data_IF_077538848070
#
_entry.id   IF_077538848070
#
_cell.length_a   1.000
_cell.length_b   1.000
_cell.length_c   1.000
_cell.angle_alpha   90.00
_cell.angle_beta   90.00
_cell.angle_gamma   90.00
#
_symmetry.space_group_name_H-M   'P 1'
#
loop_
_entity.id
_entity.type
_entity.pdbx_description
1 polymer ?
#
# COMPACT_ATOMS: atom_id res chain seq x y z
N UNK A 1 -26.32 -15.21 -33.96
CA UNK A 1 -26.67 -14.27 -32.18
C UNK A 1 -26.99 -15.45 -31.67
N UNK A 2 -26.23 -15.26 -30.58
CA UNK A 2 -25.66 -16.54 -29.62
C UNK A 2 -24.95 -16.73 -28.75
N UNK A 3 -23.98 -15.69 -28.07
CA UNK A 3 -23.05 -15.48 -27.84
C UNK A 3 -23.19 -14.41 -26.11
N UNK A 4 -24.11 -13.85 -26.07
CA UNK A 4 -24.33 -12.93 -24.79
C UNK A 4 -24.72 -13.69 -23.59
N UNK A 5 -25.33 -15.29 -24.29
CA UNK A 5 -26.39 -15.73 -23.02
C UNK A 5 -24.92 -16.69 -21.79
N UNK A 6 -24.01 -16.95 -22.13
CA UNK A 6 -22.77 -17.66 -21.42
C UNK A 6 -21.87 -17.24 -20.00
N UNK A 7 -21.76 -15.90 -20.59
CA UNK A 7 -20.88 -15.48 -19.12
C UNK A 7 -21.79 -14.66 -18.20
N UNK A 8 -23.26 -15.14 -18.39
CA UNK A 8 -24.13 -14.37 -17.14
C UNK A 8 -23.58 -15.59 -16.04
N UNK A 9 -23.57 -16.79 -16.17
CA UNK A 9 -23.40 -17.51 -15.01
C UNK A 9 -22.40 -17.93 -14.16
N UNK A 10 -21.22 -16.94 -14.49
CA UNK A 10 -20.06 -16.84 -13.40
C UNK A 10 -20.54 -15.54 -12.79
N UNK A 11 -21.02 -15.81 -11.28
CA UNK A 11 -21.27 -14.55 -10.50
C UNK A 11 -19.87 -14.24 -9.58
N UNK A 12 -19.38 -13.05 -9.96
CA UNK A 12 -18.11 -12.39 -8.33
C UNK A 12 -18.76 -13.24 -7.14
N UNK A 13 -16.99 -13.80 -6.22
CA UNK A 13 -17.60 -14.06 -4.89
C UNK A 13 -18.55 -12.90 -4.36
N UNK A 14 -19.33 -13.05 -2.93
CA UNK A 14 -20.03 -12.01 -2.59
C UNK A 14 -19.04 -10.65 -2.20
N UNK A 15 -17.95 -11.14 -1.46
CA UNK A 15 -16.85 -10.27 -0.60
C UNK A 15 -16.71 -8.99 -1.63
N UNK A 16 -16.54 -9.11 -3.23
CA UNK A 16 -16.66 -8.50 -4.17
C UNK A 16 -17.58 -7.36 -4.42
N UNK A 17 -19.06 -7.42 -3.45
CA UNK A 17 -20.29 -6.35 -3.63
C UNK A 17 -19.29 -5.27 -3.15
N UNK A 18 -18.88 -4.79 -1.96
CA UNK A 18 -18.53 -4.07 -1.35
C UNK A 18 -17.01 -3.77 -2.30
N UNK A 19 -16.64 -3.80 -3.19
CA UNK A 19 -15.40 -3.66 -3.85
C UNK A 19 -15.82 -2.56 -5.06
N UNK A 20 -15.57 -1.14 -4.99
CA UNK A 20 -16.25 0.01 -5.86
C UNK A 20 -14.81 0.24 -6.40
N UNK A 21 -14.51 0.32 -8.00
CA UNK A 21 -13.77 0.80 -8.32
C UNK A 21 -12.58 1.75 -8.04
N UNK A 22 -11.85 2.05 -8.16
CA UNK A 22 -10.71 2.72 -7.19
C UNK A 22 -10.88 4.63 -8.19
N UNK A 23 -11.18 5.33 -7.06
CA UNK A 23 -11.26 6.22 -7.10
C UNK A 23 -10.62 7.45 -8.16
N UNK A 24 -9.31 7.19 -7.98
CA UNK A 24 -8.68 7.66 -8.60
C UNK A 24 -8.30 7.31 -10.45
N UNK A 25 -8.60 6.14 -10.20
CA UNK A 25 -8.58 4.91 -11.78
C UNK A 25 -9.93 6.04 -12.77
N UNK A 26 -11.04 6.11 -12.08
CA UNK A 26 -11.93 6.74 -12.68
C UNK A 26 -11.23 8.04 -12.98
N UNK A 27 -10.57 9.10 -12.42
CA UNK A 27 -10.61 10.41 -12.47
C UNK A 27 -9.51 10.49 -13.57
N UNK A 28 -8.38 9.56 -13.77
CA UNK A 28 -7.35 9.30 -14.79
C UNK A 28 -7.89 9.20 -16.15
N UNK A 29 -9.28 8.19 -16.19
CA UNK A 29 -9.83 8.02 -17.47
C UNK A 29 -10.61 9.49 -18.21
N UNK A 30 -11.16 10.01 -16.67
CA UNK A 30 -11.91 11.37 -17.17
C UNK A 30 -10.72 12.59 -18.00
N UNK A 31 -9.61 12.73 -17.00
CA UNK A 31 -8.57 13.16 -17.56
C UNK A 31 -7.84 13.10 -18.75
N UNK A 32 -8.11 11.63 -19.05
CA UNK A 32 -7.16 11.47 -19.99
C UNK A 32 -8.21 11.80 -21.46
N UNK A 33 -9.16 11.48 -21.58
CA UNK A 33 -10.39 11.54 -22.10
C UNK A 33 -10.87 13.55 -22.16
N UNK A 34 -10.97 14.17 -21.65
CA UNK A 34 -10.93 15.34 -21.57
C UNK A 34 -9.59 16.12 -22.51
N UNK A 35 -7.93 15.12 -22.16
CA UNK A 35 -6.72 15.55 -22.84
C UNK A 35 -7.35 15.17 -24.55
N UNK A 36 -7.57 14.05 -24.68
CA UNK A 36 -7.87 13.64 -26.02
C UNK A 36 -8.99 14.72 -26.60
N UNK A 37 -9.87 15.00 -26.16
CA UNK A 37 -10.88 16.32 -26.76
C UNK A 37 -10.41 17.64 -26.72
N UNK A 38 -8.69 17.87 -26.44
CA UNK A 38 -7.40 19.14 -26.56
C UNK A 38 -8.24 20.02 -25.38
N UNK A 39 -8.62 19.57 -24.35
CA UNK A 39 -9.05 20.70 -23.00
C UNK A 39 -7.75 21.06 -22.23
N UNK A 40 -6.30 20.11 -22.13
CA UNK A 40 -4.67 20.19 -21.95
C UNK A 40 -4.93 20.60 -20.80
N UNK A 41 -5.77 18.95 -19.76
CA UNK A 41 -5.77 19.46 -18.29
C UNK A 41 -3.97 19.21 -17.49
N UNK A 42 -4.19 19.62 -16.77
CA UNK A 42 -2.35 19.07 -15.93
C UNK A 42 -3.04 18.49 -14.82
N UNK A 43 -2.85 17.18 -14.44
CA UNK A 43 -3.29 16.24 -13.40
C UNK A 43 -2.63 16.16 -12.57
N UNK A 44 -2.90 17.07 -11.42
CA UNK A 44 -2.49 17.05 -10.27
C UNK A 44 -2.69 16.04 -8.64
N UNK A 45 -3.85 14.74 -9.54
CA UNK A 45 -4.53 14.18 -8.23
C UNK A 45 -3.67 12.60 -8.41
N UNK A 46 -2.15 12.85 -8.67
CA UNK A 46 -1.47 11.76 -8.46
C UNK A 46 0.32 11.67 -8.52
N UNK A 47 0.79 11.63 -7.87
CA UNK A 47 2.10 12.07 -7.33
C UNK A 47 3.07 10.80 -7.87
N UNK A 48 3.63 10.83 -8.91
CA UNK A 48 4.66 9.81 -9.51
C UNK A 48 5.76 10.81 -9.88
N UNK A 49 6.87 9.59 -9.80
CA UNK A 49 8.04 10.41 -10.05
C UNK A 49 8.26 10.52 -11.30
N UNK A 50 9.23 11.79 -11.31
CA UNK A 50 9.32 12.63 -13.07
C UNK A 50 10.35 12.52 -13.11
N UNK A 51 11.68 12.01 -12.56
CA UNK A 51 12.70 11.95 -12.96
C UNK A 51 13.57 9.75 -13.15
N UNK A 52 13.82 9.91 -14.00
CA UNK A 52 14.72 8.48 -13.74
C UNK A 52 15.55 8.27 -12.27
N UNK A 53 15.77 6.85 -12.36
CA UNK A 53 16.63 6.52 -11.21
C UNK A 53 17.80 7.30 -11.42
N UNK A 54 18.70 7.18 -10.88
CA UNK A 54 20.29 7.47 -10.75
C UNK A 54 20.95 6.47 -12.10
N UNK A 55 21.66 6.77 -13.12
CA UNK A 55 22.54 6.25 -14.38
C UNK A 55 22.97 4.75 -13.85
N UNK A 56 24.00 4.64 -12.15
CA UNK A 56 24.16 3.80 -11.66
C UNK A 56 23.41 3.01 -11.20
N UNK A 57 22.54 2.98 -10.88
CA UNK A 57 20.70 2.23 -10.56
C UNK A 57 20.35 1.46 -11.66
N UNK A 58 20.34 2.49 -13.01
CA UNK A 58 20.27 1.62 -14.18
C UNK A 58 20.97 0.77 -14.45
N UNK A 59 22.49 0.96 -14.75
CA UNK A 59 23.50 0.37 -14.84
C UNK A 59 23.46 -1.27 -14.45
N UNK A 60 23.49 -1.13 -12.97
CA UNK A 60 23.58 -2.37 -12.12
C UNK A 60 22.51 -3.25 -12.42
N UNK A 61 21.54 -2.46 -12.95
CA UNK A 61 20.28 -3.52 -13.30
C UNK A 61 20.15 -3.90 -14.72
N UNK A 62 20.82 -3.13 -15.41
CA UNK A 62 21.12 -4.13 -17.17
C UNK A 62 21.98 -4.70 -16.81
N UNK A 63 22.99 -4.61 -15.96
CA UNK A 63 24.27 -5.72 -15.48
C UNK A 63 23.61 -7.10 -14.84
N UNK A 64 22.55 -6.92 -13.79
CA UNK A 64 22.38 -7.84 -13.53
C UNK A 64 21.32 -8.65 -14.20
N UNK A 65 20.75 -7.89 -14.55
CA UNK A 65 19.90 -8.74 -15.86
C UNK A 65 20.28 -9.83 -17.26
N UNK A 66 21.77 -9.57 -17.44
CA UNK A 66 22.73 -9.67 -18.29
C UNK A 66 23.80 -11.24 -17.48
N UNK A 67 23.50 -11.19 -16.24
CA UNK A 67 23.70 -12.24 -15.71
C UNK A 67 23.34 -13.76 -15.37
N UNK A 68 23.88 -14.93 -16.81
CA UNK A 68 22.65 -15.82 -16.98
C UNK A 68 22.26 -16.45 -15.34
N UNK A 69 23.30 -16.58 -14.77
CA UNK A 69 23.09 -17.20 -13.35
C UNK A 69 21.98 -16.20 -12.62
N UNK A 70 21.27 -15.44 -12.93
CA UNK A 70 20.24 -14.31 -12.26
C UNK A 70 19.10 -14.96 -12.44
N UNK A 71 18.68 -15.67 -13.66
CA UNK A 71 16.94 -16.05 -13.97
C UNK A 71 16.55 -17.25 -13.56
N UNK A 72 16.86 -17.79 -12.72
CA UNK A 72 16.65 -19.24 -11.69
C UNK A 72 15.58 -18.89 -10.46
N UNK A 73 14.85 -20.09 -10.89
CA UNK A 73 14.21 -20.32 -9.63
C UNK A 73 14.33 -19.53 -8.24
N UNK A 74 13.81 -18.59 -7.72
CA UNK A 74 14.28 -17.73 -6.52
C UNK A 74 13.44 -18.41 -5.29
N UNK A 75 14.25 -18.18 -4.01
CA UNK A 75 13.08 -18.83 -2.66
C UNK A 75 11.96 -17.58 -2.28
N UNK A 76 11.00 -18.49 -1.96
CA UNK A 76 9.60 -17.54 -1.52
C UNK A 76 10.11 -15.98 -0.64
N UNK A 77 11.39 -16.79 0.47
CA UNK A 77 11.44 -15.41 1.21
C UNK A 77 12.44 -14.51 0.52
N UNK A 78 12.67 -14.17 -0.68
CA UNK A 78 13.70 -13.34 -1.46
C UNK A 78 15.46 -14.14 -1.38
N UNK A 79 15.86 -13.63 -2.36
CA UNK A 79 16.93 -13.75 -2.41
C UNK A 79 18.35 -13.33 -0.98
N UNK A 80 18.83 -13.96 -0.89
CA UNK A 80 19.88 -13.41 0.38
C UNK A 80 20.75 -11.99 0.59
N UNK A 81 20.76 -11.81 -0.78
CA UNK A 81 21.35 -10.89 -1.10
C UNK A 81 20.41 -9.42 -0.71
N UNK A 82 19.50 -9.15 -1.34
CA UNK A 82 18.30 -8.29 -1.32
C UNK A 82 17.67 -8.42 0.04
N UNK A 83 17.92 -9.53 1.04
CA UNK A 83 17.65 -9.26 2.61
C UNK A 83 18.57 -8.38 3.43
N UNK A 84 19.87 -8.84 2.83
CA UNK A 84 20.93 -7.98 3.65
C UNK A 84 20.79 -6.92 2.92
N UNK A 85 20.80 -6.10 2.16
CA UNK A 85 20.96 -5.03 1.46
C UNK A 85 19.60 -4.10 2.23
N UNK A 86 18.33 -4.72 2.64
CA UNK A 86 17.64 -4.48 3.30
C UNK A 86 17.98 -3.73 5.18
N UNK A 87 18.32 -5.24 5.50
CA UNK A 87 18.91 -5.30 6.65
C UNK A 87 19.74 -3.94 6.96
N UNK A 88 20.89 -3.50 6.01
CA UNK A 88 22.26 -3.04 5.97
C UNK A 88 21.49 -1.24 5.75
N UNK A 89 20.65 -1.26 5.13
CA UNK A 89 19.66 -0.41 4.89
C UNK A 89 18.89 0.41 6.20
N UNK A 90 18.49 -0.37 6.71
CA UNK A 90 17.69 0.06 7.89
C UNK A 90 18.76 0.15 9.20
N UNK A 91 19.73 -0.53 9.33
CA UNK A 91 21.05 0.03 10.16
C UNK A 91 21.41 1.59 10.05
N UNK A 92 21.62 1.61 8.59
CA UNK A 92 22.00 2.57 8.37
C UNK A 92 21.66 4.16 8.72
N UNK A 93 20.45 4.36 8.32
CA UNK A 93 19.45 5.46 8.12
C UNK A 93 18.68 5.14 9.73
N UNK A 94 18.24 4.30 9.93
CA UNK A 94 17.68 4.03 11.35
C UNK A 94 18.26 3.76 12.37
N UNK A 95 19.37 3.20 12.28
CA UNK A 95 19.87 2.58 13.51
C UNK A 95 19.36 1.12 13.85
N UNK A 96 18.20 0.92 13.11
CA UNK A 96 17.66 -0.74 13.36
C UNK A 96 18.69 -1.85 13.17
N UNK A 97 18.54 -2.75 14.19
CA UNK A 97 19.32 -3.96 13.43
C UNK A 97 18.04 -4.57 13.14
N UNK A 98 18.58 -5.87 12.03
CA UNK A 98 17.38 -6.64 11.78
C UNK A 98 18.17 -7.64 11.33
N UNK A 99 17.66 -9.06 11.58
CA UNK A 99 18.20 -10.34 11.07
C UNK A 99 17.77 -10.51 9.36
N UNK A 100 18.38 -10.40 8.68
CA UNK A 100 18.27 -10.45 7.18
C UNK A 100 17.62 -12.34 6.66
N UNK A 101 17.62 -13.08 7.69
CA UNK A 101 17.28 -14.27 7.46
C UNK A 101 15.77 -14.55 8.47
N UNK A 102 14.93 -14.12 9.78
CA UNK A 102 14.03 -13.97 10.10
C UNK A 102 13.04 -12.97 10.25
N UNK A 103 13.64 -11.42 10.02
CA UNK A 103 13.02 -10.68 10.17
C UNK A 103 12.82 -9.91 9.31
N UNK A 104 13.28 -9.92 7.96
CA UNK A 104 12.74 -9.52 6.46
C UNK A 104 12.51 -10.18 5.41
N UNK A 105 10.87 -9.63 4.92
CA UNK A 105 10.69 -10.34 4.09
C UNK A 105 10.32 -9.42 2.63
N UNK A 106 10.51 -9.40 2.04
CA UNK A 106 10.55 -8.76 0.68
C UNK A 106 9.27 -8.76 -0.16
N UNK A 107 8.74 -7.71 -0.78
CA UNK A 107 7.31 -7.41 -0.97
C UNK A 107 7.36 -6.66 -2.71
N UNK A 108 6.72 -6.97 -3.66
CA UNK A 108 6.51 -6.64 -4.85
C UNK A 108 5.91 -5.02 -4.62
N UNK A 109 5.24 -4.63 -2.92
CA UNK A 109 5.02 -3.35 -2.75
C UNK A 109 4.20 -3.66 -1.28
N UNK A 110 4.13 -2.22 -0.82
CA UNK A 110 3.18 -2.43 0.52
C UNK A 110 1.68 -2.73 0.74
N UNK A 111 0.76 -2.75 -0.54
CA UNK A 111 -0.51 -3.24 -1.11
C UNK A 111 -0.30 -5.40 -0.45
N UNK A 112 0.76 -5.51 -1.21
CA UNK A 112 0.86 -7.06 -1.35
C UNK A 112 1.50 -7.31 0.38
N UNK A 113 1.99 -6.81 1.35
CA UNK A 113 2.49 -6.94 2.66
C UNK A 113 1.22 -6.61 3.33
N UNK A 114 -0.08 -5.65 3.32
CA UNK A 114 -0.96 -5.31 3.64
C UNK A 114 -2.06 -6.31 4.09
N UNK A 115 -1.84 -6.83 2.63
CA UNK A 115 -3.06 -8.11 2.33
C UNK A 115 -2.27 -9.49 3.48
N UNK A 116 -1.35 -9.35 2.92
CA UNK A 116 -0.72 -10.95 3.38
C UNK A 116 -0.75 -10.77 5.17
N UNK A 117 -0.57 -9.74 5.53
CA UNK A 117 -0.41 -9.12 7.28
C UNK A 117 -1.78 -9.24 7.74
N UNK A 118 -3.03 -8.89 7.24
CA UNK A 118 -4.39 -8.78 7.57
C UNK A 118 -4.64 -10.49 7.22
N UNK A 119 -4.34 -11.09 5.81
CA UNK A 119 -4.91 -12.49 5.83
C UNK A 119 -4.40 -13.64 7.21
N UNK A 120 -3.23 -12.92 7.45
CA UNK A 120 -2.25 -14.18 8.49
C UNK A 120 -2.54 -13.90 9.61
N UNK A 121 -3.48 -12.64 10.48
CA UNK A 121 -3.60 -12.27 11.99
C UNK A 121 -5.23 -12.15 12.35
N UNK A 122 -6.08 -11.77 10.81
CA UNK A 122 -7.61 -11.36 11.11
C UNK A 122 -8.40 -12.22 10.59
N UNK A 123 -9.48 -12.88 11.36
CA UNK A 123 -10.26 -13.77 10.74
C UNK A 123 -11.48 -12.74 10.47
N UNK A 124 -12.29 -13.44 9.41
CA UNK A 124 -13.50 -13.03 9.11
C UNK A 124 -14.57 -12.54 10.58
N UNK A 125 -15.36 -11.38 10.77
CA UNK A 125 -15.54 -10.72 11.76
C UNK A 125 -14.97 -10.08 12.81
N UNK A 126 -13.42 -10.34 12.69
CA UNK A 126 -12.57 -9.56 13.88
C UNK A 126 -12.40 -8.58 13.46
N UNK A 127 -12.19 -7.44 14.15
CA UNK A 127 -11.84 -5.94 13.49
C UNK A 127 -10.45 -5.17 13.58
N UNK A 128 -10.62 -4.70 12.61
CA UNK A 128 -8.87 -3.78 11.79
C UNK A 128 -9.24 -2.39 11.98
N UNK A 129 -8.69 -1.80 13.26
CA UNK A 129 -8.40 -0.51 13.15
C UNK A 129 -7.56 0.52 11.99
N UNK A 130 -8.37 1.36 11.53
CA UNK A 130 -7.83 1.91 10.30
C UNK A 130 -8.16 3.66 10.47
N UNK A 131 -7.06 4.57 10.09
CA UNK A 131 -7.11 5.66 10.31
C UNK A 131 -8.39 6.90 9.32
N UNK A 132 -8.50 7.32 9.81
CA UNK A 132 -9.85 8.07 8.95
C UNK A 132 -9.21 9.51 9.46
N UNK A 133 -9.15 10.42 8.12
CA UNK A 133 -8.72 10.04 6.87
C UNK A 133 -7.52 9.05 6.92
N UNK A 134 -7.35 8.02 6.15
CA UNK A 134 -6.29 7.38 5.48
C UNK A 134 -6.19 6.24 4.16
N UNK A 135 -4.70 5.78 3.85
CA UNK A 135 -5.06 5.08 2.97
C UNK A 135 -5.98 3.95 2.51
N UNK A 136 -6.51 4.04 1.40
CA UNK A 136 -7.75 3.27 1.01
C UNK A 136 -7.68 1.88 1.09
N UNK A 137 -6.17 1.55 0.84
CA UNK A 137 -5.71 -0.18 1.18
C UNK A 137 -6.25 -1.36 1.65
N UNK A 138 -5.88 -0.02 3.42
CA UNK A 138 -6.33 -0.49 4.18
C UNK A 138 -7.77 -0.81 4.78
N UNK A 139 -8.52 -0.25 4.38
CA UNK A 139 -10.24 -0.48 4.22
C UNK A 139 -10.70 -1.34 3.29
N UNK A 140 -10.05 -1.52 1.91
CA UNK A 140 -10.69 -2.27 0.89
C UNK A 140 -10.10 -3.61 0.86
N UNK A 141 -8.69 -4.15 1.54
CA UNK A 141 -8.34 -5.10 2.05
C UNK A 141 -8.79 -5.84 3.17
N UNK A 142 -8.94 -5.29 4.11
CA UNK A 142 -9.78 -5.56 5.23
C UNK A 142 -10.85 -6.03 4.87
N UNK A 143 -12.02 -5.29 4.26
CA UNK A 143 -13.16 -5.75 4.10
C UNK A 143 -12.98 -6.54 3.27
N UNK A 144 -12.71 -7.26 1.94
CA UNK A 144 -12.05 -7.78 1.37
C UNK A 144 -12.07 -9.49 2.01
N UNK A 145 -11.48 -9.78 2.68
CA UNK A 145 -11.02 -10.23 3.84
C UNK A 145 -12.10 -10.76 4.89
N UNK A 146 -12.91 -10.14 4.95
CA UNK A 146 -14.25 -10.22 6.22
C UNK A 146 -14.22 -9.57 6.67
N UNK A 147 -13.39 -9.30 7.38
CA UNK A 147 -12.62 -8.20 8.43
C UNK A 147 -14.04 -6.42 8.92
N UNK A 148 -13.82 -6.61 10.08
CA UNK A 148 -14.91 -5.15 10.13
C UNK A 148 -13.73 -4.24 10.24
N UNK A 149 -14.06 -3.47 9.73
CA UNK A 149 -13.22 -2.11 10.35
C UNK A 149 -13.35 -0.97 10.90
N UNK A 150 -13.37 -0.54 11.95
CA UNK A 150 -13.29 0.46 12.68
C UNK A 150 -12.18 1.61 12.87
N UNK A 151 -13.11 2.56 12.48
CA UNK A 151 -12.46 4.17 12.10
C UNK A 151 -11.22 4.78 13.08
N UNK A 152 -10.34 5.00 13.18
CA UNK A 152 -9.70 6.24 14.57
C UNK A 152 -9.95 7.01 13.45
N UNK A 153 -10.42 8.01 14.37
CA UNK A 153 -10.39 9.65 13.30
C UNK A 153 -8.88 10.49 13.69
N UNK A 154 -7.87 11.00 12.74
CA UNK A 154 -7.22 11.74 12.77
C UNK A 154 -7.66 13.37 12.44
N UNK A 155 -7.30 14.09 13.82
CA UNK A 155 -8.14 15.52 13.58
C UNK A 155 -6.35 16.43 13.87
N UNK A 156 -6.67 17.58 13.04
CA UNK A 156 -5.75 18.58 13.00
C UNK A 156 -5.67 19.17 14.06
N UNK A 157 -6.23 19.54 15.08
CA UNK A 157 -6.15 19.77 16.56
C UNK A 157 -5.33 18.98 17.44
N UNK A 158 -4.96 17.38 17.21
CA UNK A 158 -3.77 17.09 17.57
C UNK A 158 -2.99 16.38 16.30
N UNK A 159 -2.44 17.28 15.10
CA UNK A 159 -1.79 17.29 14.87
C UNK A 159 -1.68 16.14 13.69
N UNK A 160 -2.38 15.42 13.55
CA UNK A 160 -3.21 14.27 12.83
C UNK A 160 -2.45 12.93 13.59
N UNK A 161 -2.32 12.99 14.70
CA UNK A 161 -1.75 11.92 15.28
C UNK A 161 -2.93 10.74 16.38
N UNK A 162 -3.10 9.76 16.43
CA UNK A 162 -4.05 9.18 16.98
C UNK A 162 -4.61 9.79 18.39
N UNK A 163 -5.62 10.13 18.94
CA UNK A 163 -6.59 10.29 19.60
C UNK A 163 -6.09 8.74 21.28
N UNK A 164 -5.58 8.77 21.75
CA UNK A 164 -5.21 7.64 22.70
C UNK A 164 -6.73 7.40 23.99
N UNK A 165 -6.64 8.97 24.51
CA UNK A 165 -7.87 9.22 25.28
C UNK A 165 -9.01 8.28 24.50
N UNK A 166 -9.00 8.98 23.52
CA UNK A 166 -10.41 7.96 22.22
C UNK A 166 -10.58 6.41 22.31
N UNK A 167 -8.78 5.91 21.66
CA UNK A 167 -8.76 4.80 21.82
C UNK A 167 -8.91 3.57 23.15
N UNK A 168 -8.51 4.33 24.16
CA UNK A 168 -8.86 3.46 25.63
C UNK A 168 -10.07 3.35 25.46
N UNK A 169 -11.19 3.97 25.67
CA UNK A 169 -12.85 4.18 25.70
C UNK A 169 -13.01 2.93 24.66
N UNK A 170 -12.29 2.68 23.37
CA UNK A 170 -12.86 2.04 22.25
C UNK A 170 -13.23 -0.16 22.84
N UNK A 171 -14.21 -0.38 22.59
CA UNK A 171 -13.74 -2.07 22.87
C UNK A 171 -12.64 -2.80 21.84
N UNK A 172 -11.53 -3.17 22.64
CA UNK A 172 -10.85 -3.98 21.84
C UNK A 172 -11.15 -5.26 21.51
N UNK A 173 -11.65 -5.71 22.31
CA UNK A 173 -12.24 -7.57 22.72
C UNK A 173 -11.50 -8.03 21.14
N UNK A 174 -12.48 -7.76 20.32
CA UNK A 174 -12.17 -7.71 18.51
C UNK A 174 -11.45 -7.64 17.67
N UNK A 175 -10.56 -6.69 18.59
CA UNK A 175 -9.72 -5.81 17.67
C UNK A 175 -8.40 -6.73 17.36
N UNK A 176 -7.68 -7.26 15.98
CA UNK A 176 -6.66 -7.80 15.97
C UNK A 176 -5.53 -6.97 15.55
N UNK A 177 -5.70 -6.18 14.78
CA UNK A 177 -4.57 -5.36 14.04
C UNK A 177 -5.21 -3.79 13.72
N UNK A 178 -3.91 -2.97 14.15
CA UNK A 178 -3.95 -1.53 14.23
C UNK A 178 -3.01 -1.12 13.20
N UNK A 179 -3.57 -0.61 11.53
CA UNK A 179 -2.91 0.41 10.83
C UNK A 179 -2.29 1.73 11.03
N UNK A 180 -1.38 2.17 11.23
CA UNK A 180 -0.97 3.45 11.11
C UNK A 180 0.15 3.77 10.19
N UNK A 181 0.11 5.24 9.50
CA UNK A 181 1.03 5.75 8.38
C UNK A 181 1.40 6.70 8.41
N UNK A 182 2.67 6.92 9.43
CA UNK A 182 3.19 8.49 9.50
C UNK A 182 4.67 8.50 8.00
N UNK A 183 4.59 9.72 7.39
CA UNK A 183 3.72 10.26 7.38
C UNK A 183 2.64 9.91 6.66
N UNK A 184 1.36 10.71 7.09
CA UNK A 184 -0.04 10.02 6.56
C UNK A 184 -0.22 10.94 4.70
N UNK A 185 -0.35 9.51 3.89
CA UNK A 185 -0.37 9.79 3.19
C UNK A 185 -1.54 11.15 2.64
N UNK A 186 -2.73 11.08 3.81
CA UNK A 186 -4.15 12.35 3.01
C UNK A 186 -3.23 13.63 3.61
N UNK A 187 -2.61 13.24 4.49
CA UNK A 187 -2.42 14.88 5.17
C UNK A 187 -1.10 15.72 5.09
N UNK A 188 -0.43 14.89 4.29
CA UNK A 188 0.76 15.49 3.73
C UNK A 188 1.05 16.89 3.36
N UNK A 189 0.07 17.56 3.00
CA UNK A 189 -0.39 18.98 2.42
C UNK A 189 0.11 19.62 3.92
N UNK A 190 -0.10 19.05 5.27
CA UNK A 190 0.65 19.58 6.36
C UNK A 190 1.81 19.62 6.80
N UNK A 191 2.71 18.94 6.30
CA UNK A 191 3.87 18.36 6.25
C UNK A 191 4.91 19.83 5.79
N UNK A 192 5.81 20.46 6.50
CA UNK A 192 6.68 21.30 5.76
C UNK A 192 7.98 20.82 5.15
N UNK A 193 8.23 21.65 4.39
CA UNK A 193 9.21 21.54 3.29
C UNK A 193 10.65 20.37 4.33
N UNK A 194 11.09 20.34 4.91
CA UNK A 194 12.26 19.88 5.41
C UNK A 194 12.00 17.93 6.00
N UNK A 195 10.58 17.77 5.55
CA UNK A 195 9.79 16.54 5.87
C UNK A 195 10.17 15.67 4.39
N UNK A 196 9.56 16.50 3.32
CA UNK A 196 9.53 16.51 1.93
C UNK A 196 10.73 15.48 1.70
N UNK A 197 12.13 15.62 2.22
CA UNK A 197 13.47 15.25 1.81
C UNK A 197 13.72 13.81 2.26
N UNK A 198 13.06 12.72 2.43
CA UNK A 198 12.58 11.66 3.28
C UNK A 198 11.66 10.97 1.72
N UNK A 199 10.93 11.39 1.12
CA UNK A 199 10.45 10.33 0.03
C UNK A 199 10.66 10.24 -1.05
#
# INVERSE_FOLDING_TARGET
MKTENQLSKIKPADRLASVSEYYFSKKLKEVAQMNAEGKDVISLGIGSPDMPPSESTIQTLCDAARNPDGHGYQPYVGIPELRRSFAGWYKKWYGVELDPNTEIQPLIGSKEGILHVTLAFVNPGEQVLVPNPGYPTYTSLSRILGAEVVNYNLKEENGWMPDFDELEKMDMSRVKLMWTNYPNTVSYTHLTLPTNREV
#
